data_IF_013250165109
#
_entry.id   IF_013250165109
#
_cell.length_a   1.000
_cell.length_b   1.000
_cell.length_c   1.000
_cell.angle_alpha   90.00
_cell.angle_beta   90.00
_cell.angle_gamma   90.00
#
_symmetry.space_group_name_H-M   'P 1'
#
loop_
_entity.id
_entity.type
_entity.pdbx_description
1 polymer ?
#
# COMPACT_ATOMS: atom_id res chain seq x y z
N UNK A 1 -30.22 55.91 -20.42
CA UNK A 1 -29.22 55.76 -20.70
C UNK A 1 -27.93 55.64 -19.46
N UNK A 2 -27.57 54.47 -19.28
CA UNK A 2 -27.23 53.24 -18.43
C UNK A 2 -25.64 54.75 -17.47
N UNK A 3 -24.94 54.32 -16.72
CA UNK A 3 -25.02 52.56 -16.00
C UNK A 3 -24.56 53.02 -14.21
N UNK A 4 -25.18 51.99 -13.36
CA UNK A 4 -24.50 51.96 -11.75
C UNK A 4 -24.01 50.38 -11.76
N UNK A 5 -23.29 49.96 -10.87
CA UNK A 5 -23.05 48.97 -9.91
C UNK A 5 -22.34 48.29 -10.20
N UNK A 6 -21.32 47.76 -9.42
CA UNK A 6 -20.49 46.80 -9.16
C UNK A 6 -20.84 45.11 -8.76
N UNK A 7 -19.98 44.19 -9.16
CA UNK A 7 -20.20 42.86 -8.64
C UNK A 7 -20.75 41.43 -9.39
N UNK A 8 -19.42 40.80 -9.45
CA UNK A 8 -19.47 38.82 -9.58
C UNK A 8 -19.95 37.93 -10.44
N UNK A 9 -19.21 36.78 -10.27
CA UNK A 9 -19.75 35.62 -11.25
C UNK A 9 -19.75 35.34 -12.22
N UNK A 10 -19.17 34.84 -13.24
CA UNK A 10 -19.24 32.95 -12.94
C UNK A 10 -17.69 32.84 -13.83
N UNK A 11 -17.15 31.65 -13.75
CA UNK A 11 -16.05 31.09 -14.19
C UNK A 11 -16.23 30.42 -15.53
N UNK A 12 -14.87 29.89 -16.31
CA UNK A 12 -14.53 28.45 -16.26
C UNK A 12 -13.23 27.92 -16.09
N UNK A 13 -12.87 27.35 -15.29
CA UNK A 13 -11.97 26.05 -15.24
C UNK A 13 -10.51 26.18 -15.92
N UNK A 14 -9.68 26.35 -14.90
CA UNK A 14 -8.31 25.76 -15.00
C UNK A 14 -7.85 24.46 -14.46
N UNK A 15 -7.53 23.15 -15.24
CA UNK A 15 -7.75 21.94 -14.71
C UNK A 15 -6.02 21.81 -13.98
N UNK A 16 -5.10 22.23 -13.15
CA UNK A 16 -4.22 22.06 -12.97
C UNK A 16 -4.33 21.35 -11.50
N UNK A 17 -3.68 20.06 -11.83
CA UNK A 17 -3.41 19.04 -11.16
C UNK A 17 -2.07 19.33 -10.22
N UNK A 18 -3.04 19.41 -8.63
CA UNK A 18 -2.22 19.58 -7.21
C UNK A 18 -1.85 18.20 -6.89
N UNK A 19 -1.40 17.38 -7.56
CA UNK A 19 -0.92 16.43 -7.01
C UNK A 19 0.39 17.05 -6.40
N UNK A 20 0.78 17.57 -5.10
CA UNK A 20 1.52 17.76 -4.04
C UNK A 20 1.25 17.32 -2.78
N UNK A 21 1.76 16.50 -1.81
CA UNK A 21 2.30 16.72 -0.59
C UNK A 21 1.39 15.40 -0.18
N UNK A 22 1.41 14.45 -0.08
CA UNK A 22 2.22 13.64 0.72
C UNK A 22 3.15 11.99 0.56
N UNK A 23 3.73 12.48 -0.42
CA UNK A 23 5.35 11.61 -0.08
C UNK A 23 6.20 11.28 0.67
N UNK A 24 5.66 11.13 1.76
CA UNK A 24 6.46 10.77 2.80
C UNK A 24 6.84 9.54 2.96
N UNK A 25 8.24 9.07 2.09
CA UNK A 25 9.08 7.87 1.85
C UNK A 25 9.82 8.15 3.31
N UNK A 26 9.44 7.85 3.92
CA UNK A 26 10.54 7.21 5.32
C UNK A 26 11.53 5.83 4.95
N UNK A 27 12.27 6.42 4.20
CA UNK A 27 13.34 5.73 5.24
C UNK A 27 13.52 6.35 6.06
N UNK A 28 13.75 6.12 7.25
CA UNK A 28 14.39 6.89 8.34
C UNK A 28 15.38 7.81 8.56
N UNK A 29 16.00 8.56 8.47
CA UNK A 29 17.20 9.12 8.38
C UNK A 29 17.76 8.74 9.88
N UNK A 30 18.14 7.65 9.83
CA UNK A 30 19.23 6.93 11.13
C UNK A 30 20.16 6.67 9.98
N UNK A 31 21.33 6.65 10.18
CA UNK A 31 22.49 6.48 9.47
C UNK A 31 22.46 4.75 9.08
N UNK A 32 22.15 4.26 8.64
CA UNK A 32 21.66 2.73 8.05
C UNK A 32 22.16 2.96 6.52
N UNK A 33 23.14 1.80 6.53
CA UNK A 33 23.34 1.43 5.09
C UNK A 33 22.54 1.10 4.03
N UNK A 34 22.48 1.68 3.01
CA UNK A 34 21.80 1.52 1.69
C UNK A 34 20.91 -0.28 1.90
N UNK A 35 19.77 -0.58 2.36
CA UNK A 35 19.27 -1.41 2.10
C UNK A 35 18.99 -2.18 0.53
N UNK A 36 20.07 -3.50 0.87
CA UNK A 36 20.44 -3.90 -0.52
C UNK A 36 19.05 -4.42 -1.23
N UNK A 37 19.20 -3.87 -2.84
CA UNK A 37 17.81 -4.37 -3.60
C UNK A 37 16.86 -5.78 -3.29
N UNK A 38 17.63 -6.78 -2.38
CA UNK A 38 16.82 -7.99 -2.11
C UNK A 38 15.92 -7.42 -0.62
N UNK A 39 16.18 -6.60 -0.02
CA UNK A 39 15.28 -6.12 1.59
C UNK A 39 14.11 -5.30 1.41
N UNK A 40 13.89 -5.18 0.32
CA UNK A 40 12.75 -4.17 0.00
C UNK A 40 12.00 -4.63 -1.44
N UNK A 41 10.78 -4.58 -1.23
CA UNK A 41 9.60 -4.75 -2.18
C UNK A 41 8.88 -3.54 -2.34
N UNK A 42 9.03 -3.30 -3.95
CA UNK A 42 7.79 -2.41 -4.40
C UNK A 42 6.49 -3.02 -4.56
N UNK A 43 5.63 -2.54 -4.05
CA UNK A 43 4.31 -2.75 -4.06
C UNK A 43 3.44 -2.05 -4.69
N UNK A 44 3.17 -1.80 -6.00
CA UNK A 44 2.49 -1.04 -7.00
C UNK A 44 0.75 -1.66 -6.92
N UNK A 45 0.12 -0.53 -5.92
CA UNK A 45 -1.06 -1.06 -5.96
C UNK A 45 -1.98 0.47 -6.65
N UNK A 46 -2.81 -0.20 -7.90
CA UNK A 46 -3.60 0.80 -8.41
C UNK A 46 -3.16 1.54 -8.79
N UNK A 47 -1.73 1.78 -9.31
CA UNK A 47 -0.68 2.36 -10.26
C UNK A 47 -0.27 3.32 -8.93
N UNK A 48 -0.21 3.33 -7.63
CA UNK A 48 0.63 4.00 -6.83
C UNK A 48 1.71 3.01 -5.63
N UNK A 49 3.30 3.47 -6.04
CA UNK A 49 4.00 2.86 -5.32
C UNK A 49 4.50 2.90 -4.62
N UNK A 50 4.32 1.56 -3.33
CA UNK A 50 4.72 1.50 -1.80
C UNK A 50 6.07 0.94 -1.85
N UNK A 51 7.25 1.51 -1.11
CA UNK A 51 8.49 0.70 -0.73
C UNK A 51 8.39 0.12 0.60
N UNK A 52 8.22 -1.16 0.74
CA UNK A 52 8.28 -1.97 2.34
C UNK A 52 9.56 -2.98 2.30
N UNK A 53 9.98 -3.17 3.62
CA UNK A 53 11.27 -3.98 3.76
C UNK A 53 10.88 -5.31 3.82
N UNK A 54 11.56 -6.36 3.45
CA UNK A 54 11.38 -8.19 4.08
C UNK A 54 10.60 -7.85 5.38
N UNK A 55 11.61 -7.32 6.10
CA UNK A 55 11.32 -7.58 7.78
C UNK A 55 10.32 -7.13 7.93
N UNK A 56 9.68 -6.17 7.52
CA UNK A 56 8.27 -5.22 7.81
C UNK A 56 7.05 -6.73 7.31
N UNK A 57 7.05 -6.88 6.23
CA UNK A 57 6.71 -7.88 5.65
C UNK A 57 6.55 -9.54 6.70
N UNK A 58 7.67 -9.73 6.91
CA UNK A 58 8.08 -11.22 7.54
C UNK A 58 7.28 -10.91 8.90
N UNK A 59 7.07 -10.12 9.39
CA UNK A 59 6.26 -9.43 10.71
C UNK A 59 5.30 -10.41 10.92
N UNK A 60 4.09 -10.50 9.67
CA UNK A 60 2.89 -10.52 9.56
C UNK A 60 2.89 -11.57 7.89
N UNK A 61 3.52 -12.86 8.43
CA UNK A 61 3.72 -13.84 7.43
C UNK A 61 2.13 -14.35 6.73
N UNK A 62 0.96 -14.49 7.68
CA UNK A 62 -0.35 -14.87 7.31
C UNK A 62 -0.73 -13.93 6.07
N UNK A 63 -0.19 -12.52 6.44
CA UNK A 63 -0.96 -11.73 5.21
C UNK A 63 -0.63 -12.17 3.89
N UNK A 64 -1.18 -11.55 2.96
CA UNK A 64 -1.14 -11.29 1.72
C UNK A 64 0.03 -11.11 1.15
N UNK A 65 0.96 -10.03 2.16
CA UNK A 65 2.07 -9.62 1.27
C UNK A 65 3.13 -10.17 2.21
N UNK A 66 2.99 -10.74 3.36
CA UNK A 66 3.75 -11.77 4.23
C UNK A 66 4.28 -12.85 3.93
N UNK A 67 3.08 -13.65 2.84
CA UNK A 67 2.89 -14.69 1.95
C UNK A 67 4.06 -14.22 0.64
N UNK A 68 3.43 -13.46 0.43
CA UNK A 68 4.56 -12.99 -0.87
C UNK A 68 5.89 -12.92 -0.64
N UNK A 69 6.46 -12.46 0.51
CA UNK A 69 8.05 -12.19 0.90
C UNK A 69 8.33 -13.45 1.28
N UNK A 70 7.76 -14.45 1.47
CA UNK A 70 8.37 -15.78 2.02
C UNK A 70 8.31 -16.79 0.67
N UNK A 71 7.24 -16.00 -0.16
CA UNK A 71 7.50 -16.50 -2.14
C UNK A 71 8.46 -16.61 -2.50
N UNK A 72 9.04 -15.41 -2.78
CA UNK A 72 10.33 -14.46 -3.32
C UNK A 72 11.27 -14.83 -2.79
N UNK A 73 11.55 -14.80 -0.91
CA UNK A 73 12.90 -15.61 -0.87
C UNK A 73 12.85 -16.54 -1.10
N UNK A 74 12.35 -17.06 -1.37
CA UNK A 74 12.32 -18.85 -1.59
C UNK A 74 13.00 -19.19 -3.47
N UNK A 75 12.47 -17.92 -3.85
CA UNK A 75 13.05 -17.98 -5.60
C UNK A 75 14.38 -17.63 -5.48
N UNK A 76 14.83 -17.01 -4.13
CA UNK A 76 16.56 -16.28 -4.41
C UNK A 76 17.09 -17.32 -4.11
N UNK A 77 16.92 -18.59 -2.90
CA UNK A 77 17.79 -19.74 -2.54
C UNK A 77 18.53 -20.44 -3.82
N UNK A 78 19.42 -20.50 -3.92
CA UNK A 78 20.36 -21.52 -4.57
C UNK A 78 19.60 -22.92 -4.35
N UNK A 79 18.78 -23.28 -5.40
CA UNK A 79 18.37 -25.15 -5.63
C UNK A 79 16.81 -25.17 -4.71
N UNK A 80 16.02 -24.01 -5.20
CA UNK A 80 14.45 -23.61 -5.08
C UNK A 80 13.65 -25.06 -5.60
N UNK A 81 13.12 -25.47 -5.11
CA UNK A 81 12.15 -26.59 -5.58
C UNK A 81 11.12 -26.18 -6.36
N UNK A 82 10.76 -27.30 -7.42
CA UNK A 82 9.51 -27.30 -8.16
C UNK A 82 8.86 -26.21 -7.50
N UNK A 83 8.27 -27.27 -6.52
CA UNK A 83 6.97 -26.70 -5.51
C UNK A 83 6.30 -25.31 -5.00
N UNK A 84 7.59 -24.39 -5.11
CA UNK A 84 7.22 -23.26 -4.47
C UNK A 84 5.96 -22.48 -5.47
N UNK A 85 5.31 -22.02 -4.63
CA UNK A 85 4.12 -21.41 -5.74
C UNK A 85 4.49 -20.19 -6.21
N UNK A 86 3.55 -19.45 -7.50
CA UNK A 86 3.97 -18.81 -8.08
C UNK A 86 3.37 -17.08 -7.34
N UNK A 87 4.75 -15.89 -7.49
CA UNK A 87 4.21 -14.92 -6.98
C UNK A 87 2.96 -14.41 -7.18
N UNK A 88 2.65 -15.05 -8.37
CA UNK A 88 1.29 -14.30 -9.32
C UNK A 88 -0.56 -14.80 -8.82
N UNK A 89 -0.18 -15.90 -7.65
CA UNK A 89 -1.08 -16.47 -7.13
C UNK A 89 -1.63 -15.38 -6.08
N UNK A 90 -0.62 -14.39 -5.59
CA UNK A 90 -0.57 -13.31 -4.47
C UNK A 90 -0.80 -11.93 -5.00
N UNK A 91 -0.63 -11.56 -6.59
CA UNK A 91 -0.62 -10.61 -7.17
C UNK A 91 -0.91 -10.82 -8.19
N UNK A 92 -1.41 -9.38 -9.02
CA UNK A 92 -2.21 -9.63 -10.10
C UNK A 92 -0.81 -9.66 -11.36
N UNK A 93 0.04 -8.65 -11.34
CA UNK A 93 1.41 -8.70 -11.87
C UNK A 93 2.33 -8.36 -11.40
N UNK A 94 3.77 -9.05 -11.56
CA UNK A 94 5.01 -9.48 -11.27
C UNK A 94 6.43 -8.29 -12.08
N UNK A 95 7.01 -7.49 -11.96
CA UNK A 95 7.95 -7.63 -12.79
C UNK A 95 9.30 -7.87 -11.87
N UNK A 96 9.78 -9.24 -11.98
CA UNK A 96 10.78 -10.03 -11.00
C UNK A 96 11.92 -8.63 -11.24
N UNK A 97 12.66 -7.81 -12.16
CA UNK A 97 13.71 -7.49 -12.42
C UNK A 97 14.21 -6.24 -11.20
N UNK A 98 12.49 -5.70 -11.04
CA UNK A 98 12.76 -4.45 -10.27
C UNK A 98 12.10 -4.79 -8.63
N UNK A 99 11.66 -6.04 -8.40
CA UNK A 99 11.42 -6.60 -7.33
C UNK A 99 9.74 -5.64 -7.41
N UNK A 100 9.42 -5.64 -8.46
CA UNK A 100 7.79 -5.37 -8.14
C UNK A 100 6.84 -5.40 -8.37
N UNK A 101 5.63 -5.66 -7.75
CA UNK A 101 4.26 -6.22 -7.37
C UNK A 101 3.51 -5.69 -8.07
N UNK A 102 2.34 -5.82 -8.66
CA UNK A 102 1.54 -5.20 -8.96
C UNK A 102 0.01 -5.62 -8.04
N UNK A 103 -0.99 -5.19 -8.13
CA UNK A 103 -2.25 -5.24 -7.27
C UNK A 103 -3.47 -4.44 -8.03
N UNK A 104 -4.19 -4.78 -8.40
CA UNK A 104 -5.95 -4.06 -9.27
C UNK A 104 -6.32 -3.57 -8.09
N UNK A 105 -6.30 -3.36 -6.78
CA UNK A 105 -6.77 -2.68 -5.69
C UNK A 105 -6.41 -0.71 -5.59
N UNK A 106 -7.44 -0.64 -4.46
CA UNK A 106 -7.84 1.00 -4.14
C UNK A 106 -6.42 1.47 -3.51
N UNK A 107 -5.51 2.02 -4.10
CA UNK A 107 -4.34 3.06 -3.80
C UNK A 107 -4.74 3.27 -2.29
N UNK A 108 -5.68 4.30 -2.20
CA UNK A 108 -6.21 5.24 -0.87
C UNK A 108 -6.79 3.97 0.52
N UNK A 109 -7.14 2.96 0.07
CA UNK A 109 -7.50 1.94 0.65
C UNK A 109 -6.29 1.30 1.40
N UNK A 110 -5.36 1.18 0.57
CA UNK A 110 -4.03 0.35 0.81
C UNK A 110 -2.96 1.13 2.06
N UNK A 111 -3.44 2.90 2.37
CA UNK A 111 -3.25 3.27 3.57
C UNK A 111 -3.13 2.32 4.27
N UNK A 112 -4.50 1.84 4.75
CA UNK A 112 -4.66 1.48 6.29
C UNK A 112 -3.95 -0.48 6.22
N UNK A 113 -3.73 -0.87 4.86
CA UNK A 113 -2.64 -1.85 5.23
C UNK A 113 -1.30 -1.56 5.82
N UNK A 114 -0.81 -0.32 4.88
CA UNK A 114 0.75 0.30 5.18
C UNK A 114 0.55 0.32 6.81
N UNK A 115 -0.74 1.24 7.25
CA UNK A 115 -0.50 1.58 8.35
C UNK A 115 -0.64 0.13 9.74
N UNK A 116 -1.28 -0.76 8.87
CA UNK A 116 -0.88 -2.24 9.79
C UNK A 116 0.67 -2.50 10.18
N UNK A 117 0.89 -2.80 8.57
CA UNK A 117 2.79 -3.05 8.97
C UNK A 117 3.52 -2.18 9.82
N UNK A 118 3.16 -0.74 9.75
CA UNK A 118 3.97 -0.05 11.09
C UNK A 118 3.54 -0.45 12.32
N UNK A 119 2.44 -0.55 12.71
CA UNK A 119 1.92 -0.54 13.78
C UNK A 119 1.85 -1.95 14.74
N UNK A 120 1.25 -2.87 13.71
CA UNK A 120 0.55 -4.21 14.28
C UNK A 120 -0.47 -4.12 14.61
N UNK A 121 -1.77 -2.44 14.25
CA UNK A 121 -2.86 -2.66 14.71
C UNK A 121 -3.90 -1.51 13.87
N UNK A 122 -5.23 -1.94 13.18
CA UNK A 122 -5.71 -1.70 12.28
C UNK A 122 -6.86 -0.28 12.83
N UNK A 123 -6.49 0.09 12.74
CA UNK A 123 -7.63 1.56 12.70
C UNK A 123 -8.66 1.76 11.80
N UNK A 124 -9.37 2.14 11.94
CA UNK A 124 -10.85 2.52 11.06
C UNK A 124 -10.65 3.87 10.91
N UNK A 125 -10.80 4.30 9.49
CA UNK A 125 -10.29 5.98 9.06
C UNK A 125 -11.99 5.84 8.49
N UNK A 126 -12.16 7.77 8.58
CA UNK A 126 -13.66 7.93 8.16
C UNK A 126 -13.80 7.66 6.57
N UNK A 127 -12.74 7.54 5.95
CA UNK A 127 -12.33 6.87 4.14
C UNK A 127 -13.07 6.37 3.61
N UNK A 128 -13.30 5.43 4.50
CA UNK A 128 -14.04 4.10 3.54
C UNK A 128 -15.02 3.55 4.32
N UNK A 129 -16.22 3.28 3.46
CA UNK A 129 -17.20 2.62 4.50
C UNK A 129 -17.13 1.24 4.98
N UNK A 130 -17.95 0.50 5.68
CA UNK A 130 -17.52 -0.36 6.69
C UNK A 130 -17.43 -1.42 5.68
N UNK A 131 -18.28 -1.83 4.52
CA UNK A 131 -18.19 -2.96 3.96
C UNK A 131 -16.88 -2.99 3.00
N UNK A 132 -16.51 -1.66 2.40
CA UNK A 132 -15.25 -1.57 1.46
C UNK A 132 -13.84 -2.00 2.20
N UNK A 133 -14.10 -1.13 3.41
CA UNK A 133 -12.63 -1.46 4.99
C UNK A 133 -12.87 -3.38 4.79
N UNK A 134 -13.88 -3.82 5.48
CA UNK A 134 -13.95 -5.44 5.31
C UNK A 134 -13.13 -6.03 4.18
N UNK A 135 -13.67 -5.96 3.35
CA UNK A 135 -13.02 -6.35 1.80
C UNK A 135 -12.03 -6.12 1.78
N UNK A 136 -11.24 -5.06 1.98
CA UNK A 136 -10.26 -4.86 1.54
C UNK A 136 -8.97 -5.33 2.83
N UNK A 137 -9.66 -5.68 3.98
CA UNK A 137 -8.68 -6.26 5.16
C UNK A 137 -8.70 -7.73 4.44
N UNK A 138 -9.64 -8.46 4.19
CA UNK A 138 -10.04 -9.88 3.84
C UNK A 138 -8.81 -10.28 2.30
N UNK A 139 -9.28 -9.21 1.68
CA UNK A 139 -8.40 -8.84 0.52
C UNK A 139 -6.61 -9.58 0.57
N UNK A 140 -6.43 -8.52 2.02
CA UNK A 140 -5.39 -8.43 1.95
C UNK A 140 -4.67 -9.47 3.25
N UNK A 141 -5.35 -10.39 3.80
CA UNK A 141 -5.50 -11.42 4.69
C UNK A 141 -5.30 -11.05 5.89
N UNK A 142 -5.71 -9.50 6.38
CA UNK A 142 -5.64 -8.90 7.61
C UNK A 142 -7.02 -9.53 8.68
N UNK A 143 -6.65 -10.15 9.73
CA UNK A 143 -7.85 -10.68 10.94
C UNK A 143 -8.39 -9.29 11.32
N UNK A 144 -9.95 -9.16 11.18
CA UNK A 144 -10.50 -7.86 11.84
C UNK A 144 -10.59 -7.98 13.50
N UNK A 145 -10.17 -9.31 14.28
CA UNK A 145 -9.58 -8.90 15.30
C UNK A 145 -8.30 -8.10 15.71
N UNK A 146 -7.78 -7.66 14.66
CA UNK A 146 -6.77 -6.88 14.66
C UNK A 146 -6.96 -5.25 14.75
N UNK A 147 -8.54 -4.77 14.80
CA UNK A 147 -9.17 -3.76 14.72
C UNK A 147 -8.48 -3.47 15.90
N UNK A 148 -8.02 -2.16 16.69
CA UNK A 148 -7.91 -1.64 18.10
C UNK A 148 -9.05 -1.17 18.37
N UNK A 149 -8.93 -1.21 19.44
CA UNK A 149 -9.94 -1.10 20.34
C UNK A 149 -10.74 0.45 20.47
N UNK A 150 -9.56 1.53 19.77
CA UNK A 150 -10.15 2.72 20.05
C UNK A 150 -11.13 2.67 18.50
N UNK A 151 -11.07 1.76 17.60
CA UNK A 151 -12.30 1.77 16.81
C UNK A 151 -12.86 1.15 16.98
N UNK A 152 -13.36 -0.13 17.77
CA UNK A 152 -14.60 -1.05 17.98
C UNK A 152 -16.03 -0.47 18.62
N UNK A 153 -16.07 1.18 18.93
CA UNK A 153 -17.19 2.03 18.81
C UNK A 153 -17.67 2.80 17.89
#
# INVERSE_FOLDING_TARGET
MPSSGRALLDSPLDSGSLTSLDSSVFCSEGEGEPLALGDCFTVNVGGSRFVLSQQALSCFPHTRLGKLAVVVASYRRPGALAAVPSPLELCDDANPVDNEYFFDRSSQAFRYVLHYYRTGRLHVMEQLCALSFLQEIQYWGIDELSIDSCCRD
#
